data_IF_809075594003
#
_entry.id   IF_809075594003
#
_cell.length_a   1.000
_cell.length_b   1.000
_cell.length_c   1.000
_cell.angle_alpha   90.00
_cell.angle_beta   90.00
_cell.angle_gamma   90.00
#
_symmetry.space_group_name_H-M   'P 1'
#
loop_
_entity.id
_entity.type
_entity.pdbx_description
1 polymer ?
#
# COMPACT_ATOMS: atom_id res chain seq x y z
N UNK A 1 24.13 30.16 -4.12
CA UNK A 1 22.80 29.87 -4.11
C UNK A 1 22.34 29.08 -3.21
N UNK A 2 21.73 28.74 -2.13
CA UNK A 2 21.49 27.58 -1.41
C UNK A 2 20.30 27.49 -2.31
N UNK A 3 19.86 26.00 -2.89
CA UNK A 3 18.70 25.84 -3.52
C UNK A 3 17.99 25.40 -2.10
N UNK A 4 16.50 25.60 -1.57
CA UNK A 4 15.51 24.90 -0.94
C UNK A 4 14.77 24.06 -1.71
N UNK A 5 15.68 23.11 -1.95
CA UNK A 5 15.05 21.81 -2.29
C UNK A 5 13.97 21.66 -0.98
N UNK A 6 12.73 21.83 -0.65
CA UNK A 6 11.44 21.63 0.03
C UNK A 6 12.15 20.17 0.00
N UNK A 7 12.46 19.13 0.33
CA UNK A 7 11.99 17.67 -0.03
C UNK A 7 10.76 17.18 0.60
N UNK A 8 10.08 17.45 -0.65
CA UNK A 8 9.28 16.71 -0.53
C UNK A 8 8.72 15.45 0.21
N UNK A 9 8.40 15.12 0.87
CA UNK A 9 8.14 13.81 1.50
C UNK A 9 8.44 12.68 0.24
N UNK A 10 9.02 12.07 0.12
CA UNK A 10 8.77 11.22 -0.63
C UNK A 10 7.76 9.92 -0.06
N UNK A 11 6.86 9.76 -0.56
CA UNK A 11 5.71 8.36 0.05
C UNK A 11 6.40 7.25 -0.49
N UNK A 12 6.72 6.17 -0.21
CA UNK A 12 6.65 5.19 -1.03
C UNK A 12 5.86 4.28 -0.25
N UNK A 13 4.50 3.85 -1.31
CA UNK A 13 3.75 2.69 -1.16
C UNK A 13 3.94 1.40 -1.55
N UNK A 14 3.02 0.90 -0.54
CA UNK A 14 3.05 -0.96 -0.31
C UNK A 14 2.18 -1.66 -0.43
N UNK A 15 1.65 -2.70 -1.19
CA UNK A 15 0.86 -3.42 -0.99
C UNK A 15 0.93 -5.05 -0.42
N UNK A 16 0.81 -5.59 0.37
CA UNK A 16 0.54 -6.57 1.07
C UNK A 16 -1.01 -7.79 0.80
N UNK A 17 -0.54 -8.46 0.08
CA UNK A 17 -1.83 -9.18 -0.35
C UNK A 17 -2.06 -10.43 0.86
N UNK A 18 -3.60 -10.13 1.12
CA UNK A 18 -3.97 -10.86 2.30
C UNK A 18 -4.31 -12.24 1.86
N UNK A 19 -4.27 -12.78 0.34
CA UNK A 19 -4.92 -13.95 0.27
C UNK A 19 -4.07 -14.46 -1.20
N UNK A 20 -4.09 -15.65 -1.67
CA UNK A 20 -3.06 -15.94 -2.53
C UNK A 20 -3.48 -15.60 -4.14
N UNK A 21 -4.94 -15.44 -4.13
CA UNK A 21 -6.28 -14.64 -5.11
C UNK A 21 -5.52 -13.05 -5.49
N UNK A 22 -5.30 -12.95 -4.87
CA UNK A 22 -5.05 -11.33 -4.41
C UNK A 22 -3.31 -10.86 -4.89
N UNK A 23 -2.68 -11.90 -4.16
CA UNK A 23 -0.94 -11.62 -4.74
C UNK A 23 -0.79 -12.52 -5.96
N UNK A 24 -1.74 -13.27 -6.77
CA UNK A 24 -1.60 -13.52 -8.03
C UNK A 24 -2.19 -12.66 -9.45
N UNK A 25 -3.35 -11.18 -8.94
CA UNK A 25 -3.69 -10.28 -9.31
C UNK A 25 -2.40 -9.04 -9.27
N UNK A 26 -1.59 -8.93 -8.13
CA UNK A 26 -0.57 -7.80 -7.71
C UNK A 26 0.62 -8.23 -8.58
N UNK A 27 1.05 -9.62 -8.27
CA UNK A 27 2.19 -10.10 -9.54
C UNK A 27 2.38 -9.79 -10.77
N UNK A 28 0.36 -9.78 -11.17
CA UNK A 28 0.53 -9.64 -12.77
C UNK A 28 0.51 -8.05 -13.37
N UNK A 29 0.21 -7.29 -12.52
CA UNK A 29 0.38 -5.76 -12.42
C UNK A 29 1.54 -5.16 -11.74
N UNK A 30 2.59 -6.16 -10.79
CA UNK A 30 3.88 -5.35 -10.64
C UNK A 30 4.68 -6.01 -10.58
N UNK A 31 6.10 -5.92 -11.48
CA UNK A 31 7.17 -6.85 -12.03
C UNK A 31 7.54 -7.38 -10.83
N UNK A 32 8.31 -8.17 -10.50
CA UNK A 32 8.94 -9.06 -10.05
C UNK A 32 9.81 -8.55 -9.15
N UNK A 33 10.91 -7.36 -10.06
CA UNK A 33 11.55 -6.28 -9.66
C UNK A 33 11.03 -5.55 -7.56
N UNK A 34 9.70 -5.84 -7.73
CA UNK A 34 9.13 -4.48 -6.94
C UNK A 34 8.48 -5.41 -5.82
N UNK A 35 8.44 -7.08 -5.98
CA UNK A 35 8.36 -8.03 -4.58
C UNK A 35 9.44 -7.29 -3.66
N UNK A 36 9.03 -7.39 -2.20
CA UNK A 36 9.86 -7.44 -1.33
C UNK A 36 9.37 -8.05 -0.52
N UNK A 37 9.26 -9.77 -0.93
CA UNK A 37 8.89 -10.71 0.13
C UNK A 37 8.97 -10.81 1.63
N UNK A 38 10.84 -9.99 2.11
CA UNK A 38 10.92 -10.18 3.70
C UNK A 38 11.32 -8.28 3.97
N UNK A 39 10.15 -7.63 3.90
CA UNK A 39 10.08 -6.41 3.75
C UNK A 39 9.84 -5.88 5.49
N UNK A 40 10.76 -5.81 6.40
CA UNK A 40 10.79 -5.44 7.56
C UNK A 40 9.79 -4.33 8.32
N UNK A 41 8.65 -4.53 8.70
CA UNK A 41 7.76 -3.58 9.04
C UNK A 41 7.73 -3.10 10.58
N UNK A 42 7.17 -1.71 10.53
CA UNK A 42 7.46 -1.36 11.60
C UNK A 42 6.71 -2.45 12.99
N UNK A 43 6.13 -3.48 12.48
CA UNK A 43 5.47 -4.75 13.47
C UNK A 43 6.25 -5.37 13.91
N UNK A 44 8.05 -4.89 13.50
CA UNK A 44 8.62 -6.28 14.02
C UNK A 44 8.52 -7.45 13.24
N UNK A 45 7.66 -7.52 12.29
CA UNK A 45 7.79 -8.88 11.12
C UNK A 45 7.90 -8.31 9.80
N UNK A 46 8.50 -9.49 9.22
CA UNK A 46 8.76 -9.61 7.90
C UNK A 46 7.14 -10.01 7.15
N UNK A 47 7.14 -8.94 6.28
CA UNK A 47 5.90 -9.00 5.42
C UNK A 47 6.40 -9.22 3.57
N UNK A 48 5.02 -9.88 3.01
CA UNK A 48 5.69 -10.21 1.55
C UNK A 48 4.71 -8.94 0.88
N UNK A 49 5.47 -7.91 0.54
CA UNK A 49 5.10 -6.63 0.86
C UNK A 49 5.45 -6.39 -1.35
N UNK A 50 4.98 -5.65 -2.14
CA UNK A 50 4.59 -5.20 -2.96
C UNK A 50 5.34 -3.69 -3.01
N UNK A 51 6.06 -3.15 -3.79
CA UNK A 51 6.03 -2.02 -4.04
C UNK A 51 5.57 -1.26 -4.92
N UNK A 52 5.19 -0.15 -4.65
CA UNK A 52 4.00 0.60 -5.51
C UNK A 52 4.94 1.99 -6.06
N UNK A 53 5.28 1.96 -6.97
CA UNK A 53 6.28 3.28 -7.47
C UNK A 53 5.15 4.61 -7.64
N UNK A 54 4.08 4.36 -7.23
CA UNK A 54 2.93 5.63 -6.99
C UNK A 54 1.98 5.60 -6.69
N UNK A 55 0.84 6.49 -6.58
CA UNK A 55 -0.53 6.62 -6.03
C UNK A 55 -1.25 6.10 -7.33
N UNK A 56 -1.31 6.20 -7.88
CA UNK A 56 -2.10 5.76 -9.33
C UNK A 56 -2.04 4.57 -9.63
N UNK A 57 -1.22 3.44 -9.00
CA UNK A 57 -2.11 2.11 -8.96
C UNK A 57 -2.36 1.37 -8.00
N UNK A 58 -2.54 2.22 -6.80
CA UNK A 58 -2.77 2.17 -5.20
C UNK A 58 -4.47 2.31 -5.58
N UNK A 59 -4.64 3.70 -6.84
CA UNK A 59 -6.44 4.23 -7.10
C UNK A 59 -6.95 3.04 -8.16
N UNK A 60 -5.88 2.67 -8.83
CA UNK A 60 -6.47 1.80 -9.95
C UNK A 60 -6.78 -0.02 -9.28
N UNK A 61 -6.04 -0.37 -8.20
CA UNK A 61 -6.21 -1.59 -7.33
C UNK A 61 -7.35 -1.25 -6.54
N UNK A 62 -7.68 0.16 -6.01
CA UNK A 62 -8.59 0.13 -4.92
C UNK A 62 -10.06 0.02 -5.45
N UNK A 63 -9.93 1.32 -6.97
CA UNK A 63 -11.25 0.81 -7.56
C UNK A 63 -11.66 -0.47 -7.73
N UNK A 64 -10.47 -1.17 -8.47
CA UNK A 64 -10.52 -2.57 -8.86
C UNK A 64 -10.91 -3.89 -7.25
N UNK A 65 -11.17 -3.23 -6.23
CA UNK A 65 -10.94 -3.81 -5.21
C UNK A 65 -12.70 -4.73 -4.86
N UNK A 66 -13.24 -3.45 -5.21
CA UNK A 66 -14.68 -4.33 -5.01
C UNK A 66 -14.89 -5.24 -5.75
N UNK A 67 -14.60 -5.02 -7.34
CA UNK A 67 -15.22 -6.13 -8.12
C UNK A 67 -14.05 -6.99 -8.66
N UNK A 68 -13.01 -7.27 -8.56
CA UNK A 68 -11.96 -8.23 -8.09
C UNK A 68 -11.93 -8.92 -6.54
N UNK A 69 -12.88 -8.78 -6.00
CA UNK A 69 -13.17 -8.90 -4.58
C UNK A 69 -11.78 -9.27 -4.31
N UNK A 70 -10.13 -8.07 -3.89
CA UNK A 70 -9.40 -7.95 -3.56
C UNK A 70 -8.90 -7.78 -1.96
N UNK A 71 -8.35 -8.63 -1.72
CA UNK A 71 -8.32 -8.99 -0.32
C UNK A 71 -6.44 -8.17 0.18
N UNK A 72 -6.05 -6.96 0.39
CA UNK A 72 -5.10 -6.73 0.94
C UNK A 72 -4.68 -5.54 1.55
N UNK A 73 -3.66 -5.15 2.21
CA UNK A 73 -3.45 -3.96 3.18
C UNK A 73 -2.43 -3.27 2.63
N UNK A 74 -2.51 -1.93 2.65
CA UNK A 74 -1.74 -0.68 1.87
C UNK A 74 -0.69 -0.65 3.39
N UNK A 75 0.80 -0.25 2.99
CA UNK A 75 1.61 0.31 3.94
C UNK A 75 2.09 1.07 3.19
N UNK A 76 2.94 2.22 3.81
CA UNK A 76 3.49 3.31 3.30
C UNK A 76 4.75 3.63 4.21
N UNK A 77 5.59 3.83 3.90
CA UNK A 77 7.59 4.49 3.94
C UNK A 77 7.59 5.56 3.92
N UNK A 78 7.82 6.43 4.99
CA UNK A 78 8.03 8.06 4.71
C UNK A 78 9.95 8.08 4.13
N UNK A 79 10.07 8.41 3.24
CA UNK A 79 11.50 8.84 2.61
C UNK A 79 11.79 9.85 3.00
N UNK A 80 13.62 10.17 3.21
CA UNK A 80 14.59 9.05 3.43
C UNK A 80 14.60 8.24 4.53
N UNK A 81 14.01 8.89 5.86
CA UNK A 81 14.22 7.95 7.19
C UNK A 81 12.45 7.77 7.57
N UNK A 82 12.25 6.31 7.85
CA UNK A 82 10.78 6.25 8.10
C UNK A 82 10.86 4.57 8.30
N UNK A 83 9.93 4.30 9.25
CA UNK A 83 9.86 2.51 8.71
C UNK A 83 8.45 2.24 7.78
N UNK A 84 8.01 1.17 7.32
CA UNK A 84 7.20 1.18 7.14
C UNK A 84 6.04 0.51 7.42
N UNK A 85 4.99 1.28 7.70
CA UNK A 85 3.61 1.72 8.56
C UNK A 85 2.38 0.91 7.89
N UNK A 86 1.71 0.56 8.45
CA UNK A 86 0.18 -0.21 7.72
C UNK A 86 -0.81 1.45 7.60
N UNK A 87 -1.27 1.07 6.60
CA UNK A 87 -2.50 2.91 6.59
C UNK A 87 -3.57 2.50 5.55
N UNK A 88 -4.63 2.52 6.77
CA UNK A 88 -5.91 2.28 6.23
C UNK A 88 -6.79 2.80 5.09
N UNK A 89 -6.42 2.42 4.02
CA UNK A 89 -6.98 2.88 2.80
C UNK A 89 -8.41 2.41 2.69
N UNK A 90 -9.14 3.75 2.93
CA UNK A 90 -11.00 3.62 2.49
C UNK A 90 -11.19 3.02 3.84
N UNK A 91 -11.85 3.44 5.18
CA UNK A 91 -12.83 3.57 5.26
C UNK A 91 -13.37 4.66 5.66
N UNK A 92 -14.36 4.93 4.53
CA UNK A 92 -15.58 6.01 4.96
C UNK A 92 -16.49 4.65 5.79
N UNK A 93 -16.36 5.41 7.15
CA UNK A 93 -17.19 4.93 8.10
C UNK A 93 -18.92 5.06 7.34
N UNK A 94 -18.84 3.92 7.18
CA UNK A 94 -20.79 3.74 6.85
C UNK A 94 -20.97 4.21 8.15
N UNK A 95 -21.45 4.91 8.71
CA UNK A 95 -22.13 5.49 9.83
C UNK A 95 -23.64 4.82 9.69
N UNK A 96 -23.72 3.66 9.86
CA UNK A 96 -25.22 3.11 10.01
C UNK A 96 -25.57 4.37 11.33
N UNK A 97 -26.65 4.70 10.88
CA UNK A 97 -27.38 5.48 11.73
C UNK A 97 -28.72 4.06 11.86
N UNK A 98 -28.11 3.42 12.85
CA UNK A 98 -29.28 2.97 13.06
C UNK A 98 -30.37 3.44 13.33
N UNK A 99 -31.69 3.56 12.64
CA UNK A 99 -32.89 3.90 12.95
C UNK A 99 -33.38 3.48 14.29
N UNK A 100 -33.77 4.55 14.85
CA UNK A 100 -34.80 4.49 16.60
C UNK A 100 -36.32 5.07 16.35
#
# INVERSE_FOLDING_TARGET
MPQNARQKARYKWYVEPEDAATNNVISRLLPEENACPEAECNDGKKHSLWACTGWTLIGKLNASRVDLRLRYQIWVKKLPYGAIRPIRFGKKKILQRVAA
#
